data_IF_721781597500
#
_entry.id   IF_721781597500
#
_cell.length_a   1.000
_cell.length_b   1.000
_cell.length_c   1.000
_cell.angle_alpha   90.00
_cell.angle_beta   90.00
_cell.angle_gamma   90.00
#
_symmetry.space_group_name_H-M   'P 1'
#
loop_
_entity.id
_entity.type
_entity.pdbx_description
1 polymer ?
#
# COMPACT_ATOMS: atom_id res chain seq x y z
N UNK A 1 31.91 -9.66 -36.20
CA UNK A 1 32.07 -8.75 -34.77
C UNK A 1 30.57 -9.51 -33.86
N UNK A 2 30.45 -10.08 -33.55
CA UNK A 2 29.10 -9.97 -32.30
C UNK A 2 29.62 -8.82 -31.49
N UNK A 3 29.34 -8.06 -31.32
CA UNK A 3 28.66 -7.15 -30.24
C UNK A 3 28.19 -7.89 -28.89
N UNK A 4 28.19 -7.90 -27.89
CA UNK A 4 28.10 -8.66 -26.62
C UNK A 4 27.18 -7.54 -26.06
N UNK A 5 25.45 -7.77 -26.46
CA UNK A 5 24.39 -6.45 -26.35
C UNK A 5 24.06 -7.19 -24.70
N UNK A 6 25.28 -7.24 -24.06
CA UNK A 6 24.18 -7.77 -22.45
C UNK A 6 24.37 -6.31 -22.23
N UNK A 7 23.05 -6.44 -21.84
CA UNK A 7 22.56 -4.80 -21.38
C UNK A 7 23.35 -4.24 -20.19
N UNK A 8 23.83 -2.74 -20.21
CA UNK A 8 24.78 -2.56 -18.91
C UNK A 8 23.85 -2.06 -18.01
N UNK A 9 24.38 -2.59 -16.83
CA UNK A 9 23.80 -2.37 -15.72
C UNK A 9 23.72 -0.34 -15.46
N UNK A 10 22.39 0.07 -14.67
CA UNK A 10 22.60 1.39 -14.70
C UNK A 10 22.82 1.88 -13.42
N UNK A 11 24.15 2.54 -12.88
CA UNK A 11 24.57 2.39 -11.71
C UNK A 11 24.33 4.21 -11.05
N UNK A 12 23.07 4.19 -10.09
CA UNK A 12 22.16 5.30 -9.64
C UNK A 12 23.25 5.58 -8.05
N UNK A 13 23.93 6.59 -7.91
CA UNK A 13 23.84 6.85 -6.24
C UNK A 13 23.10 7.78 -6.11
N UNK A 14 22.45 7.56 -4.45
CA UNK A 14 21.30 8.31 -3.83
C UNK A 14 21.80 9.20 -3.07
N UNK A 15 22.00 10.35 -3.52
CA UNK A 15 22.89 11.33 -2.56
C UNK A 15 21.99 12.82 -1.84
N UNK A 16 22.25 13.30 -0.79
CA UNK A 16 21.64 14.48 -0.48
C UNK A 16 22.10 14.70 1.56
N UNK A 17 21.39 15.68 1.48
CA UNK A 17 21.46 15.99 3.24
C UNK A 17 21.11 14.84 4.22
N UNK A 18 21.38 14.89 5.40
CA UNK A 18 21.83 14.22 6.24
C UNK A 18 19.72 13.88 6.51
N UNK A 19 19.33 12.79 6.73
CA UNK A 19 17.88 12.81 6.71
C UNK A 19 16.88 13.01 6.23
N UNK A 20 17.32 13.23 4.83
CA UNK A 20 16.28 13.40 3.61
C UNK A 20 15.12 12.55 3.34
N UNK A 21 15.66 11.09 4.01
CA UNK A 21 14.83 10.07 3.47
C UNK A 21 15.27 9.37 2.60
N UNK A 22 16.87 9.22 2.20
CA UNK A 22 17.81 8.65 1.21
C UNK A 22 17.30 6.63 1.33
N UNK A 23 17.15 6.44 2.62
CA UNK A 23 17.14 4.87 2.78
C UNK A 23 15.81 4.80 2.61
N UNK A 24 15.03 5.74 2.89
CA UNK A 24 13.48 5.47 2.98
C UNK A 24 13.41 5.72 1.21
N UNK A 25 13.76 6.17 0.45
CA UNK A 25 13.38 5.88 -1.01
C UNK A 25 13.79 4.24 -1.26
N UNK A 26 15.39 3.73 -1.11
CA UNK A 26 15.53 2.54 -0.83
C UNK A 26 14.52 1.86 -1.17
N UNK A 27 14.27 1.73 0.19
CA UNK A 27 13.21 0.34 0.48
C UNK A 27 11.96 0.58 -0.30
N UNK A 28 11.71 1.80 -0.51
CA UNK A 28 10.42 1.96 -1.48
C UNK A 28 10.55 1.15 -2.63
N UNK A 29 11.77 1.61 -3.58
CA UNK A 29 12.35 0.99 -4.39
C UNK A 29 12.32 -0.78 -4.63
N UNK A 30 12.97 -0.98 -3.40
CA UNK A 30 13.07 -2.31 -3.20
C UNK A 30 11.60 -3.14 -2.99
N UNK A 31 10.68 -2.27 -2.23
CA UNK A 31 10.14 -3.03 -1.76
C UNK A 31 10.45 -3.81 -0.48
N UNK A 32 11.45 -3.48 0.36
CA UNK A 32 11.83 -4.10 1.07
C UNK A 32 11.78 -3.58 2.51
N UNK A 33 11.16 -3.80 3.48
CA UNK A 33 11.33 -2.48 4.48
C UNK A 33 12.38 -2.75 5.63
N UNK A 34 12.80 -3.87 5.54
CA UNK A 34 14.32 -4.14 6.26
C UNK A 34 15.54 -3.51 5.85
N UNK A 35 15.33 -3.00 4.23
CA UNK A 35 16.72 -2.42 4.08
C UNK A 35 17.38 -1.34 4.95
N UNK A 36 18.65 -1.36 4.99
CA UNK A 36 19.22 -0.55 6.20
C UNK A 36 18.97 -0.69 7.51
N UNK A 37 18.71 -1.80 8.16
CA UNK A 37 18.44 -2.12 9.32
C UNK A 37 19.98 -2.95 9.48
N UNK A 38 20.86 -2.12 10.05
CA UNK A 38 22.28 -2.84 10.99
C UNK A 38 21.90 -4.05 11.49
N UNK A 39 22.00 -5.22 10.47
CA UNK A 39 22.33 -6.40 10.98
C UNK A 39 23.34 -6.58 11.37
N UNK A 40 23.97 -6.90 12.41
CA UNK A 40 25.41 -7.24 12.80
C UNK A 40 25.90 -8.73 12.50
N UNK A 41 26.63 -8.49 11.18
CA UNK A 41 26.90 -9.70 11.02
C UNK A 41 28.93 -9.52 11.10
N UNK A 42 29.31 -10.72 11.64
CA UNK A 42 30.67 -10.18 12.02
C UNK A 42 31.49 -10.07 10.78
N UNK A 43 32.04 -8.97 9.99
CA UNK A 43 33.12 -9.09 9.04
C UNK A 43 32.91 -7.86 7.83
N UNK A 44 32.07 -6.85 7.75
CA UNK A 44 32.16 -6.21 6.76
C UNK A 44 32.46 -4.78 7.52
N UNK A 45 33.91 -4.89 7.20
CA UNK A 45 34.59 -3.11 6.98
C UNK A 45 34.07 -2.62 5.78
N UNK A 46 33.88 -1.20 6.19
CA UNK A 46 33.30 -0.35 5.11
C UNK A 46 32.57 -0.41 3.90
N UNK A 47 30.83 -0.51 3.75
CA UNK A 47 30.50 -0.28 2.57
C UNK A 47 29.47 0.37 2.79
N UNK A 48 28.95 1.35 1.19
CA UNK A 48 28.10 1.97 1.26
C UNK A 48 27.03 0.94 1.14
N UNK A 49 25.89 1.15 1.48
CA UNK A 49 25.05 -0.14 1.22
C UNK A 49 24.22 -0.02 -0.18
N UNK A 50 24.44 -1.22 -1.02
CA UNK A 50 23.50 -1.21 -2.45
C UNK A 50 22.32 -1.73 -2.35
N UNK A 51 21.54 -1.63 -3.82
CA UNK A 51 20.54 -2.21 -3.87
C UNK A 51 20.06 -2.54 -4.89
N UNK A 52 19.76 -3.87 -5.18
CA UNK A 52 19.56 -4.22 -7.42
C UNK A 52 17.74 -4.17 -7.48
N UNK A 53 17.57 -3.38 -8.33
CA UNK A 53 16.74 -4.01 -8.82
C UNK A 53 16.69 -4.82 -10.69
N UNK A 54 15.80 -5.34 -10.56
CA UNK A 54 15.54 -6.47 -11.53
C UNK A 54 14.13 -6.27 -12.42
N UNK A 55 14.66 -6.19 -13.59
CA UNK A 55 13.84 -6.36 -15.28
C UNK A 55 13.92 -8.01 -15.81
N UNK A 56 12.91 -8.92 -15.64
CA UNK A 56 13.60 -10.11 -16.75
C UNK A 56 13.99 -10.95 -15.69
N UNK A 57 14.11 -10.54 -14.09
CA UNK A 57 15.23 -12.11 -13.35
C UNK A 57 16.73 -11.28 -13.63
N UNK A 58 17.22 -10.18 -14.44
CA UNK A 58 18.30 -9.72 -14.61
C UNK A 58 18.82 -8.46 -13.79
N UNK A 59 19.41 -8.15 -13.20
CA UNK A 59 19.27 -6.83 -12.83
C UNK A 59 19.89 -5.75 -13.50
N UNK A 60 18.88 -4.74 -13.72
CA UNK A 60 18.41 -3.62 -14.59
C UNK A 60 19.10 -2.37 -13.88
N UNK A 61 19.43 -1.97 -12.67
CA UNK A 61 19.69 -0.85 -11.93
C UNK A 61 20.31 -1.18 -10.21
N UNK A 62 21.49 -0.88 -10.66
CA UNK A 62 22.13 -0.72 -8.99
C UNK A 62 21.91 0.47 -8.12
N UNK A 63 21.56 1.12 -7.43
CA UNK A 63 21.58 2.35 -6.26
C UNK A 63 22.53 1.58 -5.44
N UNK A 64 23.11 3.13 -5.05
CA UNK A 64 24.11 3.00 -4.04
C UNK A 64 23.54 4.22 -2.76
N UNK A 65 23.73 3.97 -1.47
CA UNK A 65 23.03 4.77 -0.52
C UNK A 65 24.15 5.47 0.19
N UNK A 66 24.55 6.75 0.01
CA UNK A 66 25.34 7.53 0.10
C UNK A 66 25.50 7.87 1.42
N UNK A 67 26.46 8.02 2.39
CA UNK A 67 26.45 9.17 3.70
C UNK A 67 25.71 10.49 3.01
N UNK A 68 24.90 11.04 4.21
CA UNK A 68 25.00 12.87 4.12
C UNK A 68 25.64 13.15 4.06
N UNK A 69 25.77 14.34 3.26
CA UNK A 69 26.55 15.63 3.17
C UNK A 69 26.56 16.57 4.29
N UNK A 70 27.91 16.67 4.74
CA UNK A 70 27.31 17.39 6.32
C UNK A 70 28.24 18.31 6.13
N UNK A 71 29.21 19.28 5.59
CA UNK A 71 30.07 20.34 5.65
C UNK A 71 30.01 20.90 4.19
N UNK A 72 29.31 20.77 3.17
CA UNK A 72 28.93 21.40 2.15
C UNK A 72 29.56 22.67 2.19
N UNK A 73 29.46 23.58 2.93
CA UNK A 73 29.92 25.06 2.70
C UNK A 73 31.45 24.98 2.65
N UNK A 74 32.18 24.75 3.90
CA UNK A 74 33.45 24.44 3.98
C UNK A 74 33.88 23.68 2.77
N UNK A 75 33.53 22.23 2.53
CA UNK A 75 34.08 22.04 0.56
C UNK A 75 33.87 22.93 0.17
N UNK A 76 33.23 23.48 -0.08
CA UNK A 76 33.22 24.33 -1.56
C UNK A 76 33.73 25.53 -1.65
N UNK A 77 34.24 26.31 -0.34
CA UNK A 77 35.16 26.87 -0.14
C UNK A 77 36.49 26.34 -0.23
N UNK A 78 36.97 25.08 0.09
CA UNK A 78 37.92 24.65 0.09
C UNK A 78 38.17 23.91 -1.45
N UNK A 79 37.27 23.40 -2.09
CA UNK A 79 37.09 23.38 -3.67
C UNK A 79 37.67 24.69 -4.56
N UNK A 80 37.41 25.80 -4.15
CA UNK A 80 37.22 27.03 -4.79
C UNK A 80 39.05 27.93 -4.60
N UNK A 81 39.44 27.36 -3.64
CA UNK A 81 40.94 27.69 -2.89
C UNK A 81 41.86 26.45 -3.55
N UNK A 82 41.27 25.22 -4.14
CA UNK A 82 42.48 24.79 -4.69
C UNK A 82 41.86 24.71 -6.28
N UNK A 83 40.84 25.49 -6.68
CA UNK A 83 40.94 26.09 -7.89
C UNK A 83 41.64 26.97 -8.40
N UNK A 84 41.66 28.52 -7.66
CA UNK A 84 42.88 28.85 -7.56
C UNK A 84 43.95 28.60 -8.24
N UNK A 85 44.52 28.10 -6.51
CA UNK A 85 45.41 27.17 -6.80
C UNK A 85 46.33 26.48 -8.08
N UNK A 86 45.37 26.06 -8.57
CA UNK A 86 45.63 25.17 -9.41
C UNK A 86 45.33 26.11 -11.06
N UNK A 87 44.33 27.38 -11.32
CA UNK A 87 44.69 28.10 -12.59
C UNK A 87 45.81 29.10 -12.59
N UNK A 88 46.76 29.68 -11.43
CA UNK A 88 48.29 29.39 -11.71
C UNK A 88 49.11 28.73 -12.74
N UNK A 89 48.40 27.53 -12.60
CA UNK A 89 49.15 26.51 -13.17
C UNK A 89 48.80 25.98 -14.32
N UNK A 90 48.46 26.82 -15.70
CA UNK A 90 48.34 26.97 -17.47
C UNK A 90 47.03 25.74 -17.45
N UNK A 91 46.61 25.49 -16.30
CA UNK A 91 45.61 24.04 -16.79
C UNK A 91 44.36 24.69 -16.36
N UNK A 92 43.31 24.56 -17.09
CA UNK A 92 42.00 24.80 -16.65
C UNK A 92 41.10 23.31 -16.36
N UNK A 93 40.98 22.91 -15.22
CA UNK A 93 40.56 21.69 -14.72
C UNK A 93 38.97 22.18 -14.89
N UNK A 94 38.25 21.04 -15.62
CA UNK A 94 36.46 20.95 -15.48
C UNK A 94 35.95 20.85 -14.53
N UNK A 95 34.91 20.60 -14.09
CA UNK A 95 34.16 19.74 -13.05
C UNK A 95 34.85 18.52 -12.61
N UNK A 96 34.88 17.27 -13.34
CA UNK A 96 34.88 16.21 -12.69
C UNK A 96 36.37 15.76 -12.27
N UNK A 97 37.36 16.87 -13.31
CA UNK A 97 38.86 17.06 -12.84
C UNK A 97 39.00 17.70 -11.41
N UNK A 98 38.24 18.78 -10.93
CA UNK A 98 39.06 19.68 -10.24
C UNK A 98 38.11 18.34 -8.68
N UNK A 99 37.14 17.73 -9.12
CA UNK A 99 36.55 16.70 -7.89
C UNK A 99 37.73 15.63 -7.64
N UNK A 100 38.69 14.87 -8.43
CA UNK A 100 39.35 14.21 -8.86
C UNK A 100 40.58 14.27 -8.08
N UNK A 101 41.01 15.96 -8.37
CA UNK A 101 42.18 16.54 -7.77
C UNK A 101 41.97 16.48 -6.43
N UNK A 102 40.81 16.87 -5.83
CA UNK A 102 40.20 17.18 -4.67
C UNK A 102 40.15 15.74 -3.79
N UNK A 103 39.56 14.85 -4.65
CA UNK A 103 39.66 13.13 -4.11
C UNK A 103 41.22 12.63 -3.81
N UNK A 104 41.97 13.39 -4.70
CA UNK A 104 43.93 13.04 -4.19
C UNK A 104 44.12 13.79 -2.98
N UNK A 105 43.52 14.67 -2.16
CA UNK A 105 44.38 15.64 -1.34
C UNK A 105 44.77 15.00 0.16
N UNK A 106 45.48 14.98 1.03
CA UNK A 106 44.98 14.75 2.09
C UNK A 106 43.68 15.03 2.94
N UNK A 107 43.09 16.00 2.59
CA UNK A 107 42.03 16.81 3.49
C UNK A 107 40.97 15.47 3.13
N UNK A 108 40.72 14.94 1.70
CA UNK A 108 39.73 13.74 1.50
C UNK A 108 39.70 13.00 2.38
N UNK A 109 40.75 12.46 2.80
CA UNK A 109 40.74 11.33 3.90
C UNK A 109 40.76 12.06 5.29
N UNK A 110 40.73 13.28 5.41
CA UNK A 110 40.39 13.50 7.00
C UNK A 110 39.16 14.51 7.10
N UNK A 111 39.54 15.47 6.89
CA UNK A 111 38.03 16.70 7.49
C UNK A 111 37.12 16.33 6.08
N UNK A 112 37.17 15.88 5.12
CA UNK A 112 36.15 15.75 4.58
C UNK A 112 35.93 14.24 3.89
N UNK A 113 36.10 13.68 4.61
CA UNK A 113 36.14 12.33 4.32
C UNK A 113 34.54 11.39 3.90
N UNK A 114 33.84 12.01 4.80
CA UNK A 114 32.10 11.75 4.16
C UNK A 114 32.10 12.43 2.76
N UNK A 115 32.75 13.76 2.69
CA UNK A 115 32.40 14.14 1.59
C UNK A 115 32.64 13.44 0.10
N UNK A 116 33.97 12.80 0.58
CA UNK A 116 34.82 12.54 -0.75
C UNK A 116 34.29 11.10 -0.99
N UNK A 117 33.66 10.41 0.12
CA UNK A 117 32.90 9.33 -0.18
C UNK A 117 31.98 9.67 -1.17
N UNK A 118 31.06 10.43 -0.90
CA UNK A 118 29.80 10.89 -1.30
C UNK A 118 30.38 10.75 -3.34
N UNK A 119 31.50 11.82 -3.38
CA UNK A 119 31.80 12.78 -4.81
C UNK A 119 32.52 11.32 -5.17
N UNK A 120 32.99 10.36 -4.78
CA UNK A 120 33.85 9.35 -5.56
C UNK A 120 33.33 8.42 -6.33
N UNK A 121 32.31 8.54 -5.02
CA UNK A 121 30.93 7.19 -5.75
C UNK A 121 29.91 7.84 -6.46
N UNK A 122 29.57 9.21 -6.40
CA UNK A 122 28.67 9.75 -7.86
C UNK A 122 29.54 9.35 -8.96
N UNK A 123 30.96 9.74 -9.21
CA UNK A 123 31.88 10.21 -9.98
C UNK A 123 32.41 8.46 -11.03
N UNK A 124 31.72 7.56 -9.93
CA UNK A 124 31.39 5.99 -10.59
C UNK A 124 29.90 6.10 -10.81
N UNK A 125 29.12 6.39 -11.17
CA UNK A 125 27.63 6.29 -11.38
C UNK A 125 27.29 6.97 -12.01
N UNK A 126 26.08 6.30 -12.86
CA UNK A 126 25.95 6.81 -14.59
C UNK A 126 24.66 8.40 -14.40
N UNK A 127 24.24 8.50 -12.86
CA UNK A 127 23.62 9.40 -12.20
C UNK A 127 23.14 9.42 -10.85
N UNK A 128 22.81 10.60 -10.07
CA UNK A 128 22.76 10.63 -9.22
C UNK A 128 20.88 11.30 -8.89
N UNK A 129 21.01 10.47 -7.51
CA UNK A 129 19.52 10.52 -6.95
C UNK A 129 19.36 11.68 -5.89
N UNK A 130 19.43 13.49 -6.17
CA UNK A 130 19.39 14.17 -4.91
C UNK A 130 18.07 14.19 -4.09
N UNK A 131 18.07 13.74 -3.20
CA UNK A 131 17.07 13.78 -1.93
C UNK A 131 16.66 14.82 -1.77
N UNK A 132 15.58 15.42 -1.70
CA UNK A 132 15.08 16.98 -0.98
C UNK A 132 13.98 16.53 0.14
N UNK A 133 13.91 16.89 1.47
CA UNK A 133 12.69 17.09 2.03
C UNK A 133 12.65 18.28 1.76
N UNK A 134 11.04 18.39 1.02
CA UNK A 134 10.70 19.70 1.10
C UNK A 134 10.18 20.71 2.33
N UNK A 135 9.89 19.46 3.37
CA UNK A 135 9.66 20.24 4.79
C UNK A 135 10.69 21.26 5.48
N UNK A 136 11.83 21.12 4.81
CA UNK A 136 12.98 21.67 5.29
C UNK A 136 12.97 23.23 4.05
N UNK A 137 13.65 24.22 4.37
CA UNK A 137 13.48 25.50 3.86
C UNK A 137 14.68 25.39 3.01
N UNK A 138 14.70 26.27 1.58
CA UNK A 138 16.01 26.56 0.81
C UNK A 138 17.03 27.04 1.97
N UNK A 139 18.02 26.47 2.41
CA UNK A 139 19.34 26.91 2.96
C UNK A 139 20.82 26.97 2.16
N UNK A 140 21.33 28.11 2.34
CA UNK A 140 22.34 27.80 1.75
C UNK A 140 23.37 26.79 1.84
N UNK A 141 23.28 25.84 2.56
CA UNK A 141 24.49 25.09 2.42
C UNK A 141 23.37 23.77 1.64
N UNK A 142 22.47 23.71 1.35
CA UNK A 142 21.81 23.13 0.10
C UNK A 142 22.19 23.74 -1.51
N UNK A 143 22.25 24.64 -1.28
CA UNK A 143 22.65 25.00 -2.55
C UNK A 143 24.71 24.71 -2.89
N UNK A 144 25.21 25.18 -1.74
CA UNK A 144 26.58 24.68 -1.94
C UNK A 144 26.94 23.19 -2.21
N UNK A 145 25.84 22.27 -1.40
CA UNK A 145 25.63 21.11 -1.93
C UNK A 145 25.59 20.38 -3.48
N UNK A 146 24.34 21.24 -3.95
CA UNK A 146 24.03 20.97 -5.60
C UNK A 146 25.22 21.25 -6.38
N UNK A 147 25.93 22.74 -5.82
CA UNK A 147 27.03 22.97 -6.42
C UNK A 147 27.88 22.40 -6.71
N UNK A 148 28.47 21.26 -5.61
CA UNK A 148 29.61 20.63 -5.24
C UNK A 148 29.49 19.20 -6.06
N UNK A 149 27.87 18.97 -5.85
CA UNK A 149 27.39 17.46 -6.77
C UNK A 149 27.36 17.65 -8.45
N UNK A 150 26.72 18.90 -9.03
CA UNK A 150 26.96 19.23 -10.28
C UNK A 150 28.43 18.96 -10.62
N UNK A 151 29.18 19.60 -9.97
CA UNK A 151 31.25 19.75 -9.79
C UNK A 151 31.00 18.75 -10.80
N UNK A 152 30.40 17.14 -10.30
CA UNK A 152 30.93 16.03 -10.92
C UNK A 152 30.79 14.99 -12.28
N UNK A 153 29.82 16.47 -12.85
CA UNK A 153 29.81 16.18 -14.30
C UNK A 153 29.02 14.90 -14.36
N UNK A 154 28.11 14.56 -13.74
CA UNK A 154 26.95 13.45 -13.76
C UNK A 154 25.50 14.08 -13.96
N UNK A 155 24.41 13.79 -14.41
CA UNK A 155 23.16 13.91 -14.64
C UNK A 155 22.94 13.93 -13.38
N UNK A 156 22.14 15.11 -12.50
CA UNK A 156 21.77 15.07 -11.01
C UNK A 156 20.22 15.39 -11.07
N UNK A 157 19.22 14.36 -10.33
CA UNK A 157 18.14 14.34 -10.97
C UNK A 157 17.35 14.75 -9.23
N UNK A 158 16.80 15.55 -8.82
CA UNK A 158 16.30 16.23 -7.82
C UNK A 158 14.91 15.45 -7.63
N UNK A 159 14.92 14.33 -6.17
CA UNK A 159 13.77 13.90 -6.26
C UNK A 159 12.93 14.42 -4.60
N UNK A 160 11.74 15.28 -4.82
CA UNK A 160 10.86 15.87 -4.03
C UNK A 160 10.15 15.08 -3.21
N UNK A 161 10.85 14.80 -1.50
CA UNK A 161 10.09 13.93 -0.96
C UNK A 161 9.06 14.67 0.31
N UNK A 162 8.27 13.48 0.61
CA UNK A 162 7.20 14.34 2.01
C UNK A 162 6.09 15.35 1.30
N UNK A 163 5.72 15.09 -0.03
CA UNK A 163 4.50 15.80 -0.73
C UNK A 163 3.39 15.70 -0.33
N UNK A 164 2.73 15.63 0.72
CA UNK A 164 1.85 15.03 1.50
C UNK A 164 1.59 16.38 2.44
N UNK A 165 3.35 16.79 2.66
CA UNK A 165 2.99 18.07 4.10
C UNK A 165 2.37 19.29 3.75
N UNK A 166 1.48 19.39 4.95
CA UNK A 166 1.06 20.51 4.79
C UNK A 166 1.22 21.81 4.53
N UNK A 167 2.42 22.08 5.47
CA UNK A 167 2.98 22.84 5.03
C UNK A 167 4.76 22.86 4.52
N UNK A 168 4.97 23.17 3.53
CA UNK A 168 6.15 22.99 2.85
C UNK A 168 6.62 24.15 1.77
N UNK A 169 8.02 24.15 1.86
CA UNK A 169 8.94 24.91 0.74
C UNK A 169 9.16 24.30 -0.82
N UNK A 170 7.78 23.59 -1.70
CA UNK A 170 7.89 22.82 -2.55
C UNK A 170 8.37 24.09 -3.59
N UNK A 171 8.01 25.27 -3.60
CA UNK A 171 7.81 26.42 -4.58
C UNK A 171 9.42 27.02 -4.52
N UNK A 172 9.79 27.03 -3.29
CA UNK A 172 10.97 27.69 -3.19
C UNK A 172 12.36 26.27 -3.41
N UNK A 173 12.11 25.43 -3.15
CA UNK A 173 12.76 24.58 -3.60
C UNK A 173 12.98 24.08 -5.30
N UNK A 174 11.79 24.23 -6.11
CA UNK A 174 11.46 24.51 -7.13
C UNK A 174 12.42 25.45 -8.45
N UNK A 175 12.43 26.30 -7.68
CA UNK A 175 13.28 28.32 -7.94
C UNK A 175 14.48 27.60 -8.09
N UNK A 176 15.10 27.26 -6.13
CA UNK A 176 16.52 27.03 -6.07
C UNK A 176 17.32 26.38 -6.93
N UNK A 177 16.26 25.03 -7.02
CA UNK A 177 16.91 24.21 -8.35
C UNK A 177 17.21 24.68 -9.62
N UNK A 178 15.83 25.33 -10.38
CA UNK A 178 15.85 26.30 -11.75
C UNK A 178 17.35 27.09 -11.67
N UNK A 179 17.24 27.73 -10.72
CA UNK A 179 18.58 28.77 -10.65
C UNK A 179 19.70 28.43 -10.72
N UNK A 180 19.73 27.03 -10.39
CA UNK A 180 21.09 26.16 -10.18
C UNK A 180 21.17 25.46 -11.63
N UNK A 181 20.21 25.65 -12.49
CA UNK A 181 20.32 24.90 -13.77
C UNK A 181 19.81 23.49 -13.85
N UNK A 182 19.33 22.95 -12.79
CA UNK A 182 18.03 21.57 -12.50
C UNK A 182 16.88 22.05 -12.59
N UNK A 183 16.11 21.92 -14.07
CA UNK A 183 14.87 22.19 -14.55
C UNK A 183 14.17 21.00 -14.30
N UNK A 184 15.12 20.05 -14.21
CA UNK A 184 14.01 18.41 -13.76
C UNK A 184 13.88 18.00 -12.92
N UNK A 185 12.64 17.95 -11.76
CA UNK A 185 12.52 17.41 -11.14
C UNK A 185 11.48 16.27 -10.80
N UNK A 186 11.96 15.33 -9.83
CA UNK A 186 10.60 14.24 -9.76
C UNK A 186 10.63 13.88 -8.33
N UNK A 187 8.93 14.34 -8.33
CA UNK A 187 7.60 14.43 -7.25
C UNK A 187 7.79 13.42 -6.70
N UNK A 188 8.35 12.46 -5.72
CA UNK A 188 8.52 11.35 -4.92
C UNK A 188 7.99 11.04 -3.82
N UNK A 189 7.19 11.05 -2.95
CA UNK A 189 6.79 10.66 -1.28
C UNK A 189 7.42 9.50 -1.33
N UNK A 190 8.30 9.12 -0.26
CA UNK A 190 8.94 7.95 0.22
C UNK A 190 7.97 7.01 0.69
N UNK A 191 7.35 8.06 1.53
CA UNK A 191 6.36 7.49 2.77
C UNK A 191 4.75 7.18 2.17
N UNK A 192 3.86 8.01 1.47
CA UNK A 192 2.99 7.60 0.63
C UNK A 192 3.34 7.99 -0.50
N UNK A 193 4.29 7.35 -1.38
CA UNK A 193 4.32 7.44 -2.92
C UNK A 193 2.97 7.32 -3.12
N UNK A 194 2.88 8.57 -4.38
CA UNK A 194 1.75 8.40 -5.96
C UNK A 194 1.36 7.01 -6.07
N UNK A 195 0.54 6.74 -6.61
CA UNK A 195 0.14 4.99 -7.31
C UNK A 195 1.21 4.82 -8.43
N UNK A 196 1.23 5.64 -9.19
CA UNK A 196 2.18 5.63 -10.18
C UNK A 196 3.28 6.76 -10.12
N UNK A 197 4.14 6.68 -8.71
CA UNK A 197 5.08 7.24 -8.40
C UNK A 197 6.25 6.84 -9.04
N UNK A 198 6.78 5.17 -8.98
CA UNK A 198 7.56 4.42 -9.73
C UNK A 198 7.44 4.58 -11.28
N UNK A 199 6.42 4.49 -11.48
CA UNK A 199 6.28 4.66 -13.35
C UNK A 199 6.80 5.88 -13.89
N UNK A 200 6.63 6.85 -12.95
CA UNK A 200 6.47 8.11 -13.27
C UNK A 200 8.47 8.50 -13.06
N UNK A 201 8.18 7.99 -12.13
CA UNK A 201 10.51 8.08 -11.83
C UNK A 201 11.01 7.83 -12.93
N UNK A 202 10.89 6.34 -13.54
CA UNK A 202 11.24 5.88 -14.57
C UNK A 202 11.36 6.73 -15.93
N UNK A 203 10.24 6.63 -15.94
CA UNK A 203 9.83 7.71 -17.19
C UNK A 203 10.76 8.98 -17.45
N UNK A 204 10.52 9.72 -16.50
CA UNK A 204 11.65 11.02 -16.26
C UNK A 204 12.88 10.98 -16.01
N UNK A 205 13.80 9.97 -15.48
CA UNK A 205 15.22 9.26 -15.78
C UNK A 205 15.40 8.79 -16.95
N UNK A 206 14.42 7.77 -17.80
CA UNK A 206 15.03 8.18 -19.60
C UNK A 206 14.78 9.16 -19.81
N UNK A 207 14.38 10.50 -19.70
CA UNK A 207 14.38 11.76 -20.31
C UNK A 207 15.81 12.49 -20.41
N UNK A 208 17.02 11.49 -19.11
CA UNK A 208 17.51 12.75 -18.85
C UNK A 208 19.02 11.48 -18.96
N UNK A 209 19.14 10.15 -18.96
CA UNK A 209 19.35 8.66 -19.17
C UNK A 209 19.43 8.62 -20.20
N UNK A 210 19.64 9.32 -21.85
CA UNK A 210 19.44 8.33 -22.84
C UNK A 210 20.41 7.26 -23.13
N UNK A 211 21.54 6.50 -22.76
CA UNK A 211 21.99 5.59 -22.83
C UNK A 211 21.43 4.49 -21.99
N UNK A 212 20.66 4.83 -20.95
CA UNK A 212 19.58 3.51 -20.36
C UNK A 212 18.17 4.11 -20.37
N UNK A 213 17.29 4.61 -21.56
CA UNK A 213 16.16 4.84 -21.99
C UNK A 213 15.43 4.01 -22.02
N UNK A 214 15.83 3.07 -22.82
CA UNK A 214 14.98 1.73 -23.18
C UNK A 214 15.12 0.79 -22.33
N UNK A 215 16.26 0.68 -21.40
CA UNK A 215 16.14 -0.40 -19.71
C UNK A 215 14.76 0.29 -18.90
N UNK A 216 14.84 1.76 -18.69
CA UNK A 216 14.19 2.78 -17.95
C UNK A 216 12.51 2.42 -18.26
N UNK A 217 12.33 2.13 -19.56
CA UNK A 217 10.89 2.18 -20.10
C UNK A 217 10.45 0.99 -19.90
N UNK A 218 11.58 0.11 -19.58
CA UNK A 218 11.04 -1.37 -19.75
C UNK A 218 10.72 -1.35 -18.51
N UNK A 219 11.51 -1.37 -17.37
CA UNK A 219 11.31 -1.31 -16.40
C UNK A 219 9.82 -0.64 -15.73
N UNK A 220 9.55 1.08 -16.08
CA UNK A 220 8.18 1.25 -16.47
C UNK A 220 7.31 0.83 -16.74
N UNK A 221 7.55 -0.02 -17.90
CA UNK A 221 6.46 -0.73 -17.90
C UNK A 221 6.03 -1.70 -17.74
N UNK A 222 6.86 -2.90 -16.82
CA UNK A 222 7.07 -3.99 -15.61
C UNK A 222 6.18 -3.89 -14.29
N UNK A 223 6.69 -2.39 -14.03
CA UNK A 223 5.72 -1.78 -12.57
C UNK A 223 4.63 -1.42 -12.71
N UNK A 224 4.13 -0.92 -14.28
CA UNK A 224 3.15 -0.90 -14.54
C UNK A 224 2.06 -2.30 -14.63
N UNK A 225 2.76 -3.26 -14.95
CA UNK A 225 2.13 -4.77 -15.62
C UNK A 225 1.74 -5.41 -14.30
N UNK A 226 2.89 -5.24 -13.70
CA UNK A 226 2.88 -5.43 -12.18
C UNK A 226 1.97 -5.19 -11.06
N UNK A 227 1.71 -4.18 -11.09
CA UNK A 227 0.53 -3.05 -10.49
C UNK A 227 -0.38 -3.50 -10.52
N UNK A 228 -0.81 -3.67 -11.80
CA UNK A 228 -2.65 -4.18 -12.45
C UNK A 228 -2.16 -5.70 -12.33
N UNK A 229 -1.55 -6.74 -12.23
CA UNK A 229 -1.51 -8.34 -12.15
C UNK A 229 -1.73 -7.79 -10.40
N UNK A 230 -1.25 -7.15 -9.42
CA UNK A 230 -1.28 -7.27 -8.18
C UNK A 230 -2.73 -6.71 -7.49
N UNK A 231 -3.30 -5.74 -8.28
CA UNK A 231 -4.63 -5.77 -8.25
C UNK A 231 -5.85 -6.32 -8.70
N UNK A 232 -5.12 -6.70 -9.83
CA UNK A 232 -6.56 -7.75 -10.28
C UNK A 232 -6.48 -9.15 -9.16
N UNK A 233 -5.80 -9.45 -8.68
CA UNK A 233 -5.32 -10.55 -7.72
C UNK A 233 -6.34 -10.40 -6.84
N UNK A 234 -5.78 -8.77 -6.09
CA UNK A 234 -6.24 -8.52 -4.94
C UNK A 234 -7.68 -8.25 -4.87
N UNK A 235 -8.35 -7.74 -5.91
CA UNK A 235 -9.91 -8.05 -6.11
C UNK A 235 -10.48 -9.10 -6.19
N UNK A 236 -9.57 -9.82 -6.78
CA UNK A 236 -10.02 -11.47 -6.97
C UNK A 236 -10.27 -12.23 -5.38
N UNK A 237 -9.21 -12.13 -4.73
CA UNK A 237 -9.47 -12.00 -3.09
C UNK A 237 -10.49 -11.54 -2.41
N UNK A 238 -10.98 -10.05 -2.63
CA UNK A 238 -11.66 -9.61 -1.76
C UNK A 238 -13.53 -10.20 -2.81
N UNK A 239 -13.37 -10.56 -3.55
CA UNK A 239 -14.92 -10.74 -4.52
C UNK A 239 -14.76 -12.48 -4.17
N UNK A 240 -13.85 -13.38 -3.73
CA UNK A 240 -13.69 -14.54 -2.87
C UNK A 240 -14.23 -14.42 -1.79
N UNK A 241 -13.81 -13.46 -0.89
CA UNK A 241 -14.09 -13.39 0.41
C UNK A 241 -15.74 -13.16 0.52
N UNK A 242 -16.40 -12.84 -0.62
CA UNK A 242 -17.53 -11.94 -0.76
C UNK A 242 -18.54 -13.22 -0.92
N UNK A 243 -17.69 -13.79 -1.90
CA UNK A 243 -18.96 -15.38 -2.09
C UNK A 243 -18.43 -16.61 -1.54
N UNK A 244 -17.57 -16.18 -0.54
CA UNK A 244 -17.55 -17.42 0.26
C UNK A 244 -18.78 -16.94 1.68
N UNK A 245 -18.70 -15.92 1.99
CA UNK A 245 -19.49 -15.17 2.77
C UNK A 245 -21.40 -15.33 2.51
N UNK A 246 -21.40 -14.90 1.05
CA UNK A 246 -22.74 -14.92 0.90
C UNK A 246 -22.89 -16.64 0.89
N UNK A 247 -22.21 -17.57 0.18
CA UNK A 247 -22.20 -18.32 0.13
C UNK A 247 -22.82 -19.59 0.86
N UNK A 248 -22.15 -19.20 2.27
CA UNK A 248 -21.92 -19.71 3.59
C UNK A 248 -23.59 -20.17 4.24
N UNK A 249 -23.88 -21.21 4.79
CA UNK A 249 -25.03 -21.53 5.78
C UNK A 249 -25.14 -22.27 6.64
N UNK A 250 -25.71 -22.44 7.76
CA UNK A 250 -25.39 -22.95 8.56
C UNK A 250 -27.39 -24.02 8.98
N UNK A 251 -27.43 -25.11 9.62
CA UNK A 251 -28.30 -25.62 9.67
C UNK A 251 -28.37 -26.01 11.26
N UNK A 252 -29.24 -25.33 12.15
CA UNK A 252 -29.55 -25.64 13.64
C UNK A 252 -31.30 -26.32 13.24
N UNK A 253 -31.45 -26.40 14.65
CA UNK A 253 -32.66 -26.76 15.66
C UNK A 253 -33.66 -25.68 15.68
N UNK A 254 -34.55 -25.54 15.14
CA UNK A 254 -35.46 -24.54 15.66
C UNK A 254 -35.82 -23.77 16.76
N UNK A 255 -35.25 -24.12 18.15
CA UNK A 255 -35.68 -23.76 19.73
C UNK A 255 -34.76 -22.68 19.52
N UNK A 256 -34.71 -21.56 20.63
CA UNK A 256 -34.08 -20.27 20.56
C UNK A 256 -32.44 -20.69 21.33
N UNK A 257 -32.37 -22.03 21.90
CA UNK A 257 -30.62 -21.99 22.34
C UNK A 257 -29.73 -22.11 21.12
N UNK A 258 -30.79 -23.24 20.42
CA UNK A 258 -30.02 -23.61 19.35
C UNK A 258 -29.82 -22.61 18.32
N UNK A 259 -30.60 -22.04 17.77
CA UNK A 259 -30.49 -20.86 17.15
C UNK A 259 -29.67 -19.64 17.92
N UNK A 260 -29.36 -19.38 18.67
CA UNK A 260 -28.75 -18.30 19.30
C UNK A 260 -26.80 -18.92 19.44
N UNK A 261 -27.04 -20.19 19.36
CA UNK A 261 -25.30 -20.88 19.70
C UNK A 261 -24.78 -20.61 18.08
N UNK A 262 -25.33 -21.23 17.21
CA UNK A 262 -25.54 -21.60 15.58
C UNK A 262 -25.44 -19.65 14.68
N UNK A 263 -26.00 -18.93 15.37
CA UNK A 263 -25.33 -17.09 15.43
C UNK A 263 -24.11 -17.32 15.91
N UNK A 264 -23.95 -17.03 17.19
CA UNK A 264 -22.82 -16.98 17.63
C UNK A 264 -21.45 -17.75 16.67
N UNK A 265 -21.78 -19.39 16.27
CA UNK A 265 -20.67 -19.87 15.62
C UNK A 265 -20.91 -18.96 14.19
N UNK A 266 -21.74 -19.32 13.42
CA UNK A 266 -21.78 -18.19 12.29
C UNK A 266 -20.67 -17.11 12.25
N UNK A 267 -21.18 -15.65 13.20
CA UNK A 267 -20.58 -14.72 13.75
C UNK A 267 -19.11 -15.04 13.32
N UNK A 268 -18.48 -16.20 14.45
CA UNK A 268 -17.10 -16.32 14.58
C UNK A 268 -16.19 -17.10 13.22
N UNK A 269 -17.21 -17.93 12.60
CA UNK A 269 -16.44 -18.19 11.33
C UNK A 269 -16.36 -17.38 10.27
N UNK A 270 -17.41 -16.01 10.37
CA UNK A 270 -17.53 -14.78 9.03
C UNK A 270 -16.35 -14.11 9.87
N UNK A 271 -15.94 -13.94 10.72
CA UNK A 271 -14.73 -13.24 11.88
C UNK A 271 -13.67 -13.84 11.62
N UNK A 272 -13.29 -14.94 11.04
CA UNK A 272 -12.39 -15.88 11.05
C UNK A 272 -12.13 -15.89 9.52
N UNK A 273 -13.00 -15.63 8.81
CA UNK A 273 -12.79 -15.78 7.39
C UNK A 273 -12.37 -14.17 6.60
N UNK A 274 -12.52 -13.28 7.63
CA UNK A 274 -12.43 -11.73 7.57
C UNK A 274 -11.10 -11.60 7.57
N UNK A 275 -10.26 -12.00 9.12
CA UNK A 275 -9.45 -12.25 9.41
C UNK A 275 -8.35 -12.29 8.53
N UNK A 276 -8.58 -14.11 7.86
CA UNK A 276 -8.11 -14.58 7.03
C UNK A 276 -7.40 -13.83 6.12
N UNK A 277 -8.63 -13.55 5.26
CA UNK A 277 -8.86 -12.52 4.20
C UNK A 277 -7.89 -11.34 4.32
N UNK A 278 -7.77 -10.48 5.26
CA UNK A 278 -6.75 -9.78 5.75
C UNK A 278 -5.33 -9.78 5.83
N UNK A 279 -4.94 -10.60 6.07
CA UNK A 279 -3.87 -11.49 6.42
C UNK A 279 -3.19 -11.80 4.68
N UNK A 280 -4.27 -12.35 4.09
CA UNK A 280 -3.75 -12.63 2.75
C UNK A 280 -3.83 -11.42 1.55
N UNK A 281 -4.45 -10.53 1.83
CA UNK A 281 -4.31 -8.92 1.45
C UNK A 281 -3.25 -8.61 1.62
N UNK A 282 -2.67 -8.09 3.03
CA UNK A 282 -1.47 -8.11 3.81
C UNK A 282 -0.48 -8.43 2.99
N UNK A 283 0.13 -9.88 3.13
CA UNK A 283 0.96 -10.54 2.46
C UNK A 283 1.12 -10.24 0.81
N UNK A 284 0.00 -10.11 0.10
CA UNK A 284 0.33 -10.31 -1.36
C UNK A 284 0.39 -8.54 -1.28
N UNK A 285 0.61 -7.56 -0.61
CA UNK A 285 0.72 -6.54 -0.96
C UNK A 285 2.50 -6.54 0.25
N UNK A 286 3.05 -7.40 0.72
CA UNK A 286 4.26 -7.56 1.57
C UNK A 286 4.28 -6.31 2.30
N UNK A 287 2.94 -6.47 3.41
CA UNK A 287 3.26 -5.66 4.66
C UNK A 287 2.78 -6.60 5.69
N UNK A 288 3.21 -6.70 6.60
CA UNK A 288 3.44 -7.29 7.92
C UNK A 288 1.89 -7.09 9.09
N UNK A 289 1.62 -8.01 9.31
CA UNK A 289 0.33 -8.27 10.46
C UNK A 289 0.25 -6.90 11.08
N UNK A 290 1.57 -6.44 11.68
CA UNK A 290 1.78 -5.06 12.62
C UNK A 290 1.47 -4.09 12.24
N UNK A 291 1.41 -3.66 10.54
CA UNK A 291 1.32 -2.46 10.31
C UNK A 291 -0.43 -2.65 10.14
N UNK A 292 -1.06 -4.05 9.99
CA UNK A 292 -2.75 -3.10 10.09
C UNK A 292 -3.25 -4.08 11.40
N UNK A 293 -2.85 -3.55 12.65
CA UNK A 293 -3.24 -4.23 14.20
C UNK A 293 -4.67 -4.29 13.97
N UNK A 294 -5.09 -4.55 13.21
CA UNK A 294 -7.08 -4.60 13.43
C UNK A 294 -7.30 -3.60 13.51
N UNK A 295 -8.83 -3.02 13.50
CA UNK A 295 -9.12 -2.01 14.75
C UNK A 295 -9.34 -2.91 15.58
N UNK A 296 -9.33 -2.72 16.78
CA UNK A 296 -9.14 -3.36 17.97
C UNK A 296 -10.79 -3.42 18.24
N UNK A 297 -11.28 -4.87 18.28
CA UNK A 297 -12.68 -5.33 18.21
C UNK A 297 -12.67 -4.86 20.03
N UNK A 298 -12.98 -3.79 20.35
CA UNK A 298 -13.02 -3.26 21.87
C UNK A 298 -14.02 -4.19 22.69
N UNK A 299 -13.63 -5.26 23.68
CA UNK A 299 -13.62 -4.98 25.24
C UNK A 299 -12.91 -4.64 25.81
N UNK A 300 -12.53 -3.57 25.93
CA UNK A 300 -12.33 -2.49 27.28
C UNK A 300 -12.40 -1.40 27.67
N UNK A 301 -13.24 -1.37 28.90
CA UNK A 301 -13.18 -0.01 29.34
C UNK A 301 -14.39 1.12 28.46
N UNK A 302 -15.63 0.48 27.85
CA UNK A 302 -17.13 2.19 28.16
C UNK A 302 -16.48 2.66 26.50
N UNK A 303 -15.56 2.64 26.05
CA UNK A 303 -15.19 3.03 24.25
C UNK A 303 -15.44 2.72 23.26
N UNK A 304 -16.51 2.79 22.65
CA UNK A 304 -17.05 1.50 21.11
C UNK A 304 -16.08 1.66 20.29
N UNK A 305 -15.94 0.63 19.83
CA UNK A 305 -15.01 -0.02 18.45
C UNK A 305 -15.86 -0.79 17.05
N UNK A 306 -15.53 -1.18 15.87
CA UNK A 306 -17.12 -1.30 15.05
C UNK A 306 -16.65 -3.25 14.76
N UNK A 307 -17.76 -3.54 15.53
CA UNK A 307 -18.06 -4.83 15.24
C UNK A 307 -19.22 -4.85 13.63
N UNK A 308 -18.86 -5.95 13.24
CA UNK A 308 -19.25 -6.36 11.96
C UNK A 308 -21.26 -6.34 12.19
N UNK A 309 -20.99 -6.46 13.42
CA UNK A 309 -22.87 -7.58 13.74
C UNK A 309 -23.38 -5.97 14.68
N UNK A 310 -22.79 -4.98 14.51
CA UNK A 310 -23.70 -4.41 15.24
C UNK A 310 -24.36 -3.20 14.83
N UNK A 311 -25.64 -2.44 15.00
CA UNK A 311 -26.53 -1.80 13.87
C UNK A 311 -25.90 -0.53 14.08
N UNK A 312 -24.75 0.23 15.11
CA UNK A 312 -24.12 0.91 14.90
C UNK A 312 -22.93 1.18 13.79
N UNK A 313 -22.05 0.23 13.56
CA UNK A 313 -21.11 0.20 12.67
C UNK A 313 -21.93 0.50 10.86
N UNK A 314 -23.17 -0.46 10.89
CA UNK A 314 -23.96 0.06 9.24
C UNK A 314 -24.09 1.51 9.15
N UNK A 315 -24.76 1.88 10.47
CA UNK A 315 -25.23 3.60 10.16
C UNK A 315 -24.04 4.56 10.06
N UNK A 316 -22.79 4.48 10.99
CA UNK A 316 -21.72 4.93 10.76
C UNK A 316 -21.02 4.83 9.05
N UNK A 317 -21.33 3.31 8.21
CA UNK A 317 -20.97 3.62 7.12
C UNK A 317 -21.80 3.78 6.29
N UNK A 318 -22.85 4.82 6.49
CA UNK A 318 -24.08 4.57 5.77
C UNK A 318 -24.66 3.80 5.01
N UNK A 319 -24.71 3.04 5.29
CA UNK A 319 -25.35 1.95 5.00
C UNK A 319 -27.23 1.92 5.03
N UNK A 320 -27.91 2.29 4.50
CA UNK A 320 -29.31 2.14 4.67
C UNK A 320 -29.96 0.67 5.67
N UNK A 321 -30.32 1.32 6.77
CA UNK A 321 -31.34 0.18 7.59
C UNK A 321 -32.51 0.53 7.13
N UNK A 322 -33.35 -0.37 6.91
CA UNK A 322 -34.87 -0.14 6.60
C UNK A 322 -35.47 -0.34 8.53
N UNK A 323 -36.76 0.31 7.99
CA UNK A 323 -37.30 0.92 9.48
C UNK A 323 -37.77 -0.66 10.09
N UNK A 324 -37.93 -1.64 9.57
CA UNK A 324 -37.86 -3.02 10.65
C UNK A 324 -37.13 -3.31 11.90
N UNK A 325 -35.58 -2.94 11.57
CA UNK A 325 -34.73 -2.71 12.29
C UNK A 325 -34.44 -1.90 13.62
N UNK A 326 -36.01 -1.19 13.89
CA UNK A 326 -35.91 -0.27 15.25
C UNK A 326 -36.08 -1.07 16.32
N UNK A 327 -36.32 -2.45 16.51
CA UNK A 327 -37.11 -2.83 17.49
C UNK A 327 -36.23 -4.07 18.38
N UNK A 328 -34.78 -4.79 17.85
CA UNK A 328 -34.01 -5.75 17.70
C UNK A 328 -32.39 -5.66 18.24
N UNK A 329 -32.88 -4.55 19.13
CA UNK A 329 -32.00 -4.27 20.25
C UNK A 329 -31.80 -5.26 21.20
N UNK A 330 -31.07 -5.77 21.74
CA UNK A 330 -30.57 -6.38 23.38
C UNK A 330 -30.00 -7.26 23.44
N UNK A 331 -28.63 -6.81 23.69
CA UNK A 331 -27.93 -7.43 25.16
C UNK A 331 -28.81 -7.26 26.39
N UNK A 332 -29.35 -8.13 27.24
CA UNK A 332 -30.46 -8.36 28.09
C UNK A 332 -31.09 -6.58 28.79
N UNK A 333 -32.48 -6.72 28.27
CA UNK A 333 -33.28 -6.25 28.75
C UNK A 333 -34.81 -6.58 27.79
N UNK A 334 -35.67 -7.00 28.82
CA UNK A 334 -37.49 -7.30 28.32
C UNK A 334 -37.91 -5.87 28.16
N UNK A 335 -38.62 -5.21 27.12
CA UNK A 335 -39.44 -4.82 26.69
C UNK A 335 -40.74 -5.12 25.83
N UNK A 336 -42.23 -5.16 26.45
CA UNK A 336 -43.41 -6.04 25.85
C UNK A 336 -43.79 -4.35 24.95
N UNK A 337 -43.92 -4.72 23.86
CA UNK A 337 -44.57 -3.68 23.29
C UNK A 337 -46.19 -4.74 22.89
N UNK A 338 -46.97 -4.57 23.29
CA UNK A 338 -48.54 -5.33 22.51
C UNK A 338 -48.68 -3.73 21.71
N UNK A 339 -49.10 -3.30 20.50
CA UNK A 339 -50.58 -2.87 20.25
C UNK A 339 -50.81 -3.07 18.81
N UNK A 340 -52.27 -4.01 18.64
CA UNK A 340 -53.13 -3.93 17.36
C UNK A 340 -52.85 -5.09 16.50
N UNK A 341 -53.49 -6.42 17.13
CA UNK A 341 -53.92 -7.26 16.91
C UNK A 341 -54.26 -7.69 15.75
N UNK A 342 -52.98 -8.87 15.35
CA UNK A 342 -53.11 -10.06 15.01
C UNK A 342 -52.47 -10.88 15.18
N UNK A 343 -52.66 -11.92 16.22
CA UNK A 343 -51.61 -12.76 17.08
C UNK A 343 -51.67 -14.08 16.83
N UNK A 344 -51.10 -14.74 15.67
CA UNK A 344 -50.95 -15.81 15.85
C UNK A 344 -49.30 -16.35 15.42
N UNK A 345 -48.43 -16.50 16.20
CA UNK A 345 -47.53 -17.19 16.40
C UNK A 345 -46.00 -16.31 15.73
N UNK A 346 -45.45 -15.60 15.86
CA UNK A 346 -44.23 -15.15 15.36
C UNK A 346 -43.12 -14.68 15.82
N UNK A 347 -42.33 -15.06 17.06
CA UNK A 347 -41.35 -14.55 17.67
C UNK A 347 -40.68 -14.00 16.86
N UNK A 348 -40.62 -12.36 16.56
CA UNK A 348 -39.59 -11.71 15.90
C UNK A 348 -39.01 -11.33 16.94
N UNK A 349 -37.75 -12.04 17.00
CA UNK A 349 -36.10 -11.52 17.36
C UNK A 349 -34.82 -12.69 17.15
N UNK A 350 -34.45 -11.34 16.13
CA UNK A 350 -33.12 -11.83 15.80
C UNK A 350 -32.67 -10.47 15.10
N UNK A 351 -31.58 -9.79 16.18
CA UNK A 351 -30.58 -9.21 15.93
C UNK A 351 -29.39 -9.82 14.12
N UNK A 352 -29.17 -9.02 13.53
CA UNK A 352 -28.33 -9.25 12.80
C UNK A 352 -27.90 -10.80 12.07
N UNK A 353 -29.28 -11.38 12.19
CA UNK A 353 -28.66 -13.03 10.98
C UNK A 353 -30.41 -13.32 10.96
N UNK A 354 -31.38 -12.62 9.97
CA UNK A 354 -32.50 -13.66 8.92
C UNK A 354 -32.63 -13.88 8.01
N UNK A 355 -32.20 -14.83 7.36
CA UNK A 355 -32.49 -15.12 6.50
C UNK A 355 -33.68 -14.84 5.35
N UNK A 356 -33.85 -14.01 4.60
CA UNK A 356 -34.95 -13.27 4.16
C UNK A 356 -36.03 -14.79 2.98
N UNK A 357 -37.17 -14.68 3.11
CA UNK A 357 -38.10 -15.30 2.32
C UNK A 357 -37.65 -14.70 0.88
N UNK A 358 -37.12 -15.18 -0.02
CA UNK A 358 -37.49 -14.56 -1.27
C UNK A 358 -38.19 -15.22 -2.51
N UNK A 359 -39.41 -14.45 -2.75
CA UNK A 359 -40.62 -14.95 -3.77
C UNK A 359 -39.68 -15.59 -4.91
N UNK A 360 -39.62 -16.92 -5.61
CA UNK A 360 -39.72 -17.39 -6.61
C UNK A 360 -40.00 -18.65 -6.87
N UNK A 361 -40.94 -19.00 -7.04
CA UNK A 361 -42.29 -19.84 -6.87
C UNK A 361 -41.89 -21.59 -7.38
N UNK A 362 -40.51 -21.57 -7.91
CA UNK A 362 -40.04 -23.08 -8.44
C UNK A 362 -39.89 -23.60 -7.77
N UNK A 363 -39.22 -23.61 -6.51
CA UNK A 363 -38.46 -24.01 -5.68
C UNK A 363 -38.84 -24.43 -3.86
N UNK A 364 -40.68 -23.97 -3.73
CA UNK A 364 -40.85 -24.31 -2.62
C UNK A 364 -40.98 -25.10 -1.94
N UNK A 365 -41.32 -26.50 -2.43
CA UNK A 365 -41.71 -27.99 -2.03
C UNK A 365 -41.12 -28.69 -0.72
N UNK A 366 -38.99 -28.52 -0.98
CA UNK A 366 -38.65 -29.11 0.30
C UNK A 366 -38.00 -28.11 1.21
N UNK A 367 -37.86 -27.10 1.00
CA UNK A 367 -37.84 -26.23 2.02
C UNK A 367 -38.95 -25.77 3.26
N UNK A 368 -40.17 -25.76 3.20
CA UNK A 368 -41.03 -25.80 4.01
C UNK A 368 -41.42 -26.88 4.27
N UNK A 369 -40.80 -28.12 4.42
CA UNK A 369 -41.10 -29.72 4.78
C UNK A 369 -39.73 -29.54 5.99
N UNK A 370 -38.38 -28.93 5.73
CA UNK A 370 -37.56 -28.77 7.11
C UNK A 370 -38.21 -28.16 8.33
N UNK A 371 -38.95 -26.95 7.98
CA UNK A 371 -39.39 -26.09 9.13
C UNK A 371 -40.84 -26.73 10.01
N UNK A 372 -41.59 -28.46 9.21
CA UNK A 372 -42.23 -29.05 9.57
C UNK A 372 -41.41 -30.59 10.54
N UNK A 373 -40.09 -30.54 10.08
CA UNK A 373 -39.35 -31.46 10.67
C UNK A 373 -38.48 -30.82 11.69
N UNK A 374 -38.60 -29.80 12.25
CA UNK A 374 -37.64 -29.06 12.97
C UNK A 374 -36.71 -27.97 13.02
N UNK A 375 -36.15 -27.84 11.77
CA UNK A 375 -34.51 -27.42 11.66
C UNK A 375 -35.07 -26.38 11.12
N UNK A 376 -33.89 -24.98 11.23
CA UNK A 376 -33.64 -23.85 10.64
C UNK A 376 -32.60 -23.64 10.07
N UNK A 377 -32.42 -22.80 8.80
CA UNK A 377 -31.08 -22.23 8.04
C UNK A 377 -30.54 -21.41 8.38
N UNK A 378 -29.81 -20.56 8.51
CA UNK A 378 -28.94 -19.67 9.15
C UNK A 378 -27.75 -18.97 8.22
N UNK A 379 -27.49 -18.06 7.43
CA UNK A 379 -27.00 -17.24 6.74
C UNK A 379 -26.96 -15.55 6.98
N UNK A 380 -25.97 -14.79 6.36
CA UNK A 380 -25.50 -13.65 6.46
C UNK A 380 -26.84 -12.88 6.04
N UNK A 381 -26.63 -11.60 6.72
CA UNK A 381 -27.77 -10.13 5.83
C UNK A 381 -26.83 -9.55 5.04
N UNK A 382 -27.25 -8.66 4.15
CA UNK A 382 -27.21 -8.22 3.09
C UNK A 382 -25.75 -6.78 3.37
N UNK A 383 -26.61 -6.53 4.81
CA UNK A 383 -25.87 -5.33 5.18
C UNK A 383 -24.60 -6.09 5.55
N UNK A 384 -24.30 -6.79 6.46
CA UNK A 384 -23.03 -7.35 6.94
C UNK A 384 -22.00 -7.57 5.77
N UNK A 385 -22.80 -8.74 4.45
CA UNK A 385 -22.34 -8.42 3.11
C UNK A 385 -21.69 -7.08 2.65
N UNK A 386 -22.13 -6.02 2.55
CA UNK A 386 -21.70 -4.79 2.35
C UNK A 386 -20.82 -3.93 3.22
N UNK A 387 -20.87 -4.24 4.55
CA UNK A 387 -19.94 -3.83 5.35
C UNK A 387 -18.76 -4.71 5.16
N UNK A 388 -18.48 -5.99 4.70
CA UNK A 388 -17.60 -6.64 4.58
C UNK A 388 -16.77 -6.23 3.40
N UNK A 389 -17.42 -6.19 2.27
CA UNK A 389 -17.17 -5.22 0.82
C UNK A 389 -16.62 -3.90 1.08
N UNK A 390 -17.09 -3.06 1.74
CA UNK A 390 -16.55 -1.68 2.26
C UNK A 390 -14.83 -1.66 2.94
N UNK A 391 -15.31 -2.55 3.73
CA UNK A 391 -13.97 -2.71 4.80
C UNK A 391 -12.91 -3.04 3.95
N UNK A 392 -13.43 -4.26 3.28
CA UNK A 392 -12.39 -4.79 2.76
C UNK A 392 -11.91 -3.92 1.08
N UNK A 393 -12.45 -2.90 0.94
CA UNK A 393 -11.92 -2.03 -0.38
C UNK A 393 -11.24 -1.06 0.48
N UNK A 394 -11.90 -0.23 1.48
CA UNK A 394 -10.57 0.84 1.67
C UNK A 394 -9.67 0.45 2.44
N UNK A 395 -9.47 -1.66 2.80
CA UNK A 395 -7.85 -1.62 3.42
C UNK A 395 -7.35 -1.65 1.87
N UNK A 396 -7.91 -2.31 0.85
CA UNK A 396 -7.34 -2.33 -0.63
C UNK A 396 -6.67 -1.10 -1.20
N UNK A 397 -7.51 0.10 -0.98
CA UNK A 397 -7.44 1.59 -1.03
C UNK A 397 -5.99 1.70 -0.58
N UNK A 398 -6.22 1.76 0.72
CA UNK A 398 -4.91 1.99 1.69
C UNK A 398 -3.26 1.17 1.39
N UNK A 399 -3.71 -0.19 1.04
CA UNK A 399 -2.81 -0.77 1.02
C UNK A 399 -1.86 -0.56 -0.82
N UNK A 400 -2.62 0.20 -1.77
CA UNK A 400 -2.06 0.47 -2.96
C UNK A 400 -1.69 2.41 -2.45
N UNK A 401 -2.12 2.71 -1.98
CA UNK A 401 -1.65 4.10 -1.63
C UNK A 401 -0.51 4.24 -0.60
N UNK A 402 -0.49 3.08 0.32
CA UNK A 402 0.93 2.75 1.69
C UNK A 402 2.24 3.01 0.25
N UNK A 403 3.47 3.27 0.99
CA UNK A 403 4.84 2.94 0.31
C UNK A 403 5.23 2.24 1.51
N UNK A 404 6.31 1.37 1.05
CA UNK A 404 7.12 0.43 2.30
C UNK A 404 8.28 1.30 3.29
N UNK A 405 8.10 2.32 3.15
CA UNK A 405 8.64 3.23 4.13
C UNK A 405 8.18 3.77 5.46
N UNK A 406 6.47 3.72 5.10
CA UNK A 406 5.79 4.02 6.31
C UNK A 406 5.36 2.86 7.42
N UNK A 407 6.19 3.50 8.99
CA UNK A 407 6.23 2.89 9.70
C UNK A 407 4.88 2.83 10.54
N UNK A 408 3.92 3.50 10.35
CA UNK A 408 3.14 3.78 11.48
C UNK A 408 1.71 3.22 10.71
N UNK A 409 0.80 2.85 12.09
CA UNK A 409 -0.04 1.80 11.59
C UNK A 409 -1.14 2.19 10.34
N UNK A 410 -1.62 1.42 9.34
CA UNK A 410 -2.28 1.54 8.65
C UNK A 410 -3.98 2.32 8.78
N UNK A 411 -4.23 3.52 8.69
CA UNK A 411 -5.82 4.17 8.86
C UNK A 411 -6.91 4.09 7.56
N UNK A 412 -7.31 3.54 7.85
CA UNK A 412 -8.86 3.67 6.96
C UNK A 412 -9.13 5.17 6.75
N UNK A 413 -9.53 5.42 5.94
CA UNK A 413 -10.16 6.75 5.14
C UNK A 413 -11.36 6.37 5.10
N UNK A 414 -12.56 6.96 5.70
CA UNK A 414 -13.72 7.18 5.86
C UNK A 414 -14.51 7.57 4.25
N UNK A 415 -13.97 8.81 3.93
CA UNK A 415 -14.18 10.16 3.10
C UNK A 415 -14.54 9.53 2.00
N UNK A 416 -14.08 8.41 1.30
CA UNK A 416 -13.65 8.56 -0.09
C UNK A 416 -14.33 7.13 -0.66
N UNK A 417 -15.71 6.53 -0.26
CA UNK A 417 -16.24 5.45 -0.60
C UNK A 417 -17.30 5.23 -1.84
N UNK A 418 -16.64 3.92 -1.87
CA UNK A 418 -17.31 3.41 -3.03
C UNK A 418 -19.33 3.70 -2.97
N UNK A 419 -19.70 4.41 -3.48
CA UNK A 419 -21.26 4.69 -3.27
C UNK A 419 -21.88 3.37 -3.48
N UNK A 420 -21.25 2.82 -4.64
CA UNK A 420 -22.17 1.35 -4.63
C UNK A 420 -22.59 0.24 -3.93
N UNK A 421 -21.98 0.07 -2.81
CA UNK A 421 -22.48 -0.72 -1.94
C UNK A 421 -22.94 -0.12 -0.58
N UNK A 422 -23.00 1.42 -0.78
CA UNK A 422 -23.98 2.39 0.20
C UNK A 422 -25.76 2.11 -0.05
N UNK A 423 -26.14 1.85 -1.32
CA UNK A 423 -26.72 2.00 -1.65
C UNK A 423 -27.15 1.31 -2.83
N UNK A 424 -28.37 0.97 -2.82
CA UNK A 424 -28.44 -0.15 -4.28
C UNK A 424 -28.81 -1.69 -4.21
N UNK A 425 -29.37 -2.15 -4.81
CA UNK A 425 -29.26 -4.21 -4.81
C UNK A 425 -27.87 -4.72 -4.78
N UNK A 426 -27.43 -6.01 -4.39
CA UNK A 426 -26.40 -6.67 -4.28
C UNK A 426 -26.24 -6.97 -5.82
N UNK A 427 -24.87 -7.41 -6.06
CA UNK A 427 -24.65 -7.67 -7.38
C UNK A 427 -25.15 -9.00 -7.37
N UNK A 428 -25.88 -9.51 -8.37
CA UNK A 428 -26.12 -10.62 -8.97
C UNK A 428 -25.00 -11.73 -8.91
N UNK A 429 -23.57 -11.63 -8.84
CA UNK A 429 -22.81 -12.66 -8.21
C UNK A 429 -22.86 -12.87 -6.97
N UNK A 430 -23.42 -12.40 -5.95
CA UNK A 430 -23.65 -12.71 -4.73
C UNK A 430 -25.12 -13.17 -4.67
N UNK A 431 -26.20 -12.69 -5.36
CA UNK A 431 -27.27 -13.69 -5.12
C UNK A 431 -27.13 -14.81 -5.76
N UNK A 432 -26.54 -14.66 -7.17
CA UNK A 432 -26.01 -16.67 -7.23
C UNK A 432 -25.41 -17.57 -6.17
N UNK A 433 -24.12 -16.73 -5.88
CA UNK A 433 -23.40 -17.34 -4.81
C UNK A 433 -24.22 -17.71 -3.31
N UNK A 434 -25.63 -16.96 -2.59
CA UNK A 434 -26.32 -16.81 -1.91
C UNK A 434 -27.29 -18.37 -1.94
N UNK A 435 -27.93 -18.73 -3.53
CA UNK A 435 -28.06 -20.07 -3.60
C UNK A 435 -27.04 -21.35 -3.89
N UNK A 436 -26.23 -21.43 -3.79
CA UNK A 436 -25.12 -22.64 -3.77
C UNK A 436 -24.24 -22.86 -2.78
N UNK A 437 -24.73 -23.36 -1.72
CA UNK A 437 -23.80 -23.73 -0.32
C UNK A 437 -22.82 -24.17 -0.52
N UNK A 438 -22.47 -24.78 -1.04
CA UNK A 438 -21.31 -25.62 -2.07
C UNK A 438 -20.18 -24.76 -2.21
N UNK A 439 -20.12 -23.48 -2.58
CA UNK A 439 -19.45 -22.79 -3.36
C UNK A 439 -18.74 -22.09 -1.72
N UNK A 440 -19.05 -21.83 -0.72
CA UNK A 440 -18.40 -21.17 0.38
C UNK A 440 -16.82 -22.66 0.79
N UNK A 441 -16.01 -21.75 0.94
CA UNK A 441 -14.46 -22.41 1.35
C UNK A 441 -14.72 -22.87 2.62
N UNK A 442 -15.78 -22.08 3.51
CA UNK A 442 -16.07 -22.16 4.76
C UNK A 442 -17.01 -23.39 5.40
N UNK A 443 -17.64 -23.81 3.92
CA UNK A 443 -18.76 -25.45 4.21
C UNK A 443 -18.07 -26.89 4.18
N UNK A 444 -17.84 -27.47 5.17
CA UNK A 444 -17.76 -29.02 4.70
C UNK A 444 -17.87 -29.51 3.45
N UNK A 445 -18.97 -29.38 2.60
CA UNK A 445 -19.42 -29.76 1.31
C UNK A 445 -19.11 -29.06 -0.07
N UNK A 446 -17.50 -28.02 0.51
CA UNK A 446 -16.87 -27.18 -0.35
C UNK A 446 -17.00 -27.83 -1.64
N UNK A 447 -16.77 -27.58 -2.41
CA UNK A 447 -16.67 -27.73 -4.31
C UNK A 447 -16.19 -26.66 -5.35
N UNK A 448 -15.43 -26.68 -5.83
CA UNK A 448 -15.02 -26.05 -6.66
C UNK A 448 -15.32 -26.04 -8.02
N UNK A 449 -16.18 -25.55 -8.44
CA UNK A 449 -16.18 -25.12 -9.85
C UNK A 449 -16.04 -24.15 -11.05
N UNK A 450 -16.21 -24.53 -11.65
CA UNK A 450 -15.86 -23.37 -12.93
C UNK A 450 -16.95 -22.43 -13.32
N UNK A 451 -18.14 -22.61 -12.48
CA UNK A 451 -18.93 -21.64 -12.67
C UNK A 451 -18.74 -20.85 -11.79
N UNK A 452 -18.31 -20.79 -10.47
CA UNK A 452 -17.78 -20.07 -8.72
C UNK A 452 -16.67 -19.42 -9.33
N UNK A 453 -15.47 -19.74 -10.22
CA UNK A 453 -14.48 -19.21 -10.44
C UNK A 453 -14.79 -17.78 -11.79
N UNK A 454 -16.31 -18.16 -12.40
CA UNK A 454 -16.38 -17.31 -13.68
C UNK A 454 -17.48 -16.18 -12.44
N UNK A 455 -17.46 -16.42 -11.32
CA UNK A 455 -19.04 -15.68 -10.78
C UNK A 455 -17.48 -14.50 -9.89
N UNK A 456 -16.47 -15.16 -9.23
CA UNK A 456 -15.42 -14.39 -8.35
C UNK A 456 -14.43 -13.44 -9.28
N UNK A 457 -14.35 -14.09 -10.73
CA UNK A 457 -13.51 -13.03 -11.95
C UNK A 457 -14.80 -12.08 -12.01
N UNK A 458 -16.17 -12.41 -12.49
CA UNK A 458 -17.26 -11.10 -12.91
C UNK A 458 -17.28 -10.06 -11.43
N UNK A 459 -17.66 -10.60 -10.21
CA UNK A 459 -17.74 -9.87 -9.31
C UNK A 459 -16.14 -8.95 -9.15
N UNK A 460 -14.91 -9.46 -8.99
CA UNK A 460 -13.66 -8.65 -8.90
C UNK A 460 -13.89 -7.51 -10.01
N UNK A 461 -14.45 -7.45 -11.31
CA UNK A 461 -14.42 -6.77 -12.37
C UNK A 461 -15.33 -5.57 -12.37
N UNK A 462 -15.98 -5.64 -11.01
CA UNK A 462 -16.95 -5.12 -10.65
C UNK A 462 -16.96 -4.06 -9.62
N UNK A 463 -15.59 -4.84 -8.67
CA UNK A 463 -15.18 -3.82 -7.49
C UNK A 463 -13.99 -2.89 -7.84
N UNK A 464 -13.41 -3.23 -8.98
CA UNK A 464 -12.29 -2.49 -9.60
C UNK A 464 -12.76 -0.93 -10.41
#
# INVERSE_FOLDING_TARGET
MSTDNTPQILKLAVVGHTNTGKTSLLRTLTHDSNFGEVADFPGTTRHVEGARLFLDGQPAIELFDTPGLEDGIALLDYLDQLKEQTQQSTSRLDGPQSIRLFLDTPESSRRFEQEARVLGKLLECDAGLYIIDIRDPVLAKHKDELAILNRCGKPLVPILNFMHSSHNYLSDWKTALGNLGLHLSIEFDTVAPALDGEEQLYQKLALVLDSHAQTLQNLSADVRKQRHLRREIAYNMVAELLIDTAAYRDTCQSDAQSIETAITLLQDVIRQRERDSIQALLAHYRFRPEDYPGQPLPIEEGRWGMDLFQSQALVEMGIQVSKGFAAGAMAGAAVDVMSAGLSLGTATLIGGVIGSVWQGVDKFGKRLWGKLQGYQEISLDDPVIRLLAVRSLQLLEALEMRGHADMAPITLNTENMTEQFKEGELPEEIKEARSQPQWSKMSEHFATSARRNMVIKSLAAKLH
#
